data_IF_101125266924
#
_entry.id   IF_101125266924
#
_cell.length_a   1.000
_cell.length_b   1.000
_cell.length_c   1.000
_cell.angle_alpha   90.00
_cell.angle_beta   90.00
_cell.angle_gamma   90.00
#
_symmetry.space_group_name_H-M   'P 1'
#
loop_
_entity.id
_entity.type
_entity.pdbx_description
1 polymer ?
#
# COMPACT_ATOMS: atom_id res chain seq x y z
N UNK A 1 -17.24 14.84 12.51
CA UNK A 1 -17.16 13.77 11.22
C UNK A 1 -17.65 12.85 11.19
N UNK A 2 -18.64 12.64 10.65
CA UNK A 2 -19.61 11.04 10.79
C UNK A 2 -19.72 10.55 8.99
N UNK A 3 -19.91 9.31 9.50
CA UNK A 3 -19.71 7.97 8.51
C UNK A 3 -21.13 7.75 8.52
N UNK A 4 -21.48 7.96 6.57
CA UNK A 4 -22.60 8.33 6.37
C UNK A 4 -22.92 6.54 5.74
N UNK A 5 -21.82 6.13 5.21
CA UNK A 5 -22.32 4.67 4.61
C UNK A 5 -20.61 3.91 4.25
N UNK A 6 -20.36 2.94 4.20
CA UNK A 6 -19.01 2.67 3.62
C UNK A 6 -19.24 1.09 2.76
N UNK A 7 -18.51 1.15 1.46
CA UNK A 7 -18.50 -0.21 0.58
C UNK A 7 -17.38 -0.52 0.30
N UNK A 8 -17.07 -1.73 0.96
CA UNK A 8 -16.04 -2.58 0.72
C UNK A 8 -15.35 -3.19 -0.47
N UNK A 9 -14.14 -3.35 -0.95
CA UNK A 9 -13.79 -3.53 -1.95
C UNK A 9 -14.44 -4.26 -2.50
N UNK A 10 -14.61 -5.78 -2.15
CA UNK A 10 -15.15 -6.74 -3.23
C UNK A 10 -16.44 -6.24 -3.75
N UNK A 11 -17.32 -5.37 -3.03
CA UNK A 11 -18.57 -4.59 -3.64
C UNK A 11 -18.34 -3.81 -5.01
N UNK A 12 -17.27 -3.02 -4.50
CA UNK A 12 -16.59 -2.07 -5.64
C UNK A 12 -16.33 -2.68 -6.82
N UNK A 13 -15.55 -3.85 -6.73
CA UNK A 13 -14.88 -4.38 -7.66
C UNK A 13 -15.46 -4.80 -8.81
N UNK A 14 -17.05 -5.58 -8.09
CA UNK A 14 -17.80 -6.38 -8.79
C UNK A 14 -18.78 -5.09 -9.49
N UNK A 15 -19.55 -3.92 -8.34
CA UNK A 15 -19.86 -2.68 -8.98
C UNK A 15 -19.23 -2.06 -10.46
N UNK A 16 -18.00 -2.19 -10.30
CA UNK A 16 -16.92 -1.49 -11.21
C UNK A 16 -17.23 -2.47 -12.84
N UNK A 17 -16.83 -3.86 -12.11
CA UNK A 17 -17.13 -4.43 -13.76
C UNK A 17 -18.49 -4.84 -14.32
N UNK A 18 -19.41 -4.41 -13.43
CA UNK A 18 -20.96 -4.33 -13.60
C UNK A 18 -20.90 -3.36 -14.46
N UNK A 19 -20.70 -2.08 -14.14
CA UNK A 19 -20.93 -0.41 -14.94
C UNK A 19 -20.11 -0.69 -15.83
N UNK A 20 -18.77 -0.95 -15.86
CA UNK A 20 -18.36 -1.21 -17.23
C UNK A 20 -18.84 -2.19 -18.41
N UNK A 21 -19.47 -2.94 -17.91
CA UNK A 21 -20.03 -3.90 -18.89
C UNK A 21 -21.28 -3.52 -19.36
N UNK A 22 -21.90 -2.65 -18.66
CA UNK A 22 -23.63 -2.13 -19.25
C UNK A 22 -22.95 -1.11 -19.77
N UNK A 23 -21.92 0.17 -19.83
CA UNK A 23 -21.15 0.65 -20.11
C UNK A 23 -20.97 0.80 -21.70
N UNK A 24 -20.13 -0.74 -22.19
CA UNK A 24 -19.37 -1.27 -22.97
C UNK A 24 -20.69 -1.81 -23.81
N UNK A 25 -22.00 -2.27 -23.12
CA UNK A 25 -23.05 -2.76 -23.93
C UNK A 25 -24.44 -1.15 -24.03
N UNK A 26 -23.67 -0.37 -24.01
CA UNK A 26 -24.01 0.80 -25.06
C UNK A 26 -25.24 1.34 -23.89
N UNK A 27 -25.87 0.96 -22.78
CA UNK A 27 -26.72 1.16 -21.93
C UNK A 27 -27.24 2.53 -21.71
N UNK A 28 -27.81 3.22 -21.50
CA UNK A 28 -28.32 4.56 -20.42
C UNK A 28 -27.80 4.41 -19.24
N UNK A 29 -27.44 5.89 -18.64
CA UNK A 29 -27.05 6.34 -17.09
C UNK A 29 -28.23 5.22 -16.43
N UNK A 30 -29.61 5.45 -16.83
CA UNK A 30 -30.57 5.60 -15.24
C UNK A 30 -30.91 3.81 -15.69
N UNK A 31 -30.63 2.85 -16.62
CA UNK A 31 -30.84 1.54 -16.63
C UNK A 31 -29.61 1.22 -16.37
N UNK A 32 -28.19 1.63 -16.38
CA UNK A 32 -27.10 1.64 -15.75
C UNK A 32 -27.51 1.34 -14.01
N UNK A 33 -28.19 2.21 -13.96
CA UNK A 33 -28.42 2.72 -12.25
C UNK A 33 -29.84 1.85 -11.58
N UNK A 34 -30.11 1.30 -12.63
CA UNK A 34 -31.17 0.30 -12.30
C UNK A 34 -30.71 -1.17 -12.25
N UNK A 35 -29.97 -1.42 -13.23
CA UNK A 35 -29.12 -2.92 -13.08
C UNK A 35 -28.02 -2.95 -11.80
N UNK A 36 -28.01 -1.81 -11.45
CA UNK A 36 -26.74 -2.04 -10.50
C UNK A 36 -27.59 -2.10 -9.25
N UNK A 37 -28.62 -1.64 -8.90
CA UNK A 37 -29.96 -1.29 -7.84
C UNK A 37 -30.23 -3.02 -7.55
N UNK A 38 -30.86 -3.52 -9.25
CA UNK A 38 -31.77 -4.84 -8.74
C UNK A 38 -30.12 -6.26 -8.23
N UNK A 39 -28.92 -5.66 -9.00
CA UNK A 39 -27.56 -6.78 -8.62
C UNK A 39 -27.33 -6.55 -7.06
N UNK A 40 -27.42 -5.02 -6.65
CA UNK A 40 -26.78 -4.96 -5.62
C UNK A 40 -27.43 -4.67 -4.49
N UNK A 41 -28.59 -4.79 -4.43
CA UNK A 41 -30.48 -4.36 -3.43
C UNK A 41 -29.93 -3.28 -2.81
N UNK A 42 -29.47 -1.87 -3.13
CA UNK A 42 -29.41 -1.08 -3.02
C UNK A 42 -30.51 0.21 -3.56
N UNK A 43 -30.70 1.06 -2.66
CA UNK A 43 -31.73 2.13 -3.27
C UNK A 43 -31.48 2.89 -2.44
N UNK A 44 -32.32 4.59 -3.16
CA UNK A 44 -32.12 5.47 -2.83
C UNK A 44 -30.86 6.12 -2.21
N UNK A 45 -30.44 6.85 -1.23
CA UNK A 45 -29.21 7.68 -1.25
C UNK A 45 -28.29 6.81 -1.27
N UNK A 46 -28.13 5.43 -0.37
CA UNK A 46 -27.18 4.30 -0.78
C UNK A 46 -26.90 4.05 -2.09
N UNK A 47 -27.73 4.12 -3.24
CA UNK A 47 -27.65 3.74 -5.00
C UNK A 47 -26.62 5.12 -4.93
N UNK A 48 -27.54 6.31 -4.70
CA UNK A 48 -26.55 7.15 -5.13
C UNK A 48 -25.11 7.48 -4.55
N UNK A 49 -24.96 7.22 -3.40
CA UNK A 49 -23.71 7.14 -2.93
C UNK A 49 -22.72 6.13 -3.52
N UNK A 50 -23.26 5.21 -3.83
CA UNK A 50 -22.71 3.34 -4.34
C UNK A 50 -22.03 3.98 -5.98
N UNK A 51 -22.96 4.55 -6.80
CA UNK A 51 -22.68 4.84 -8.08
C UNK A 51 -21.05 6.08 -7.82
N UNK A 52 -21.37 7.35 -6.85
CA UNK A 52 -20.68 7.91 -7.11
C UNK A 52 -18.90 7.38 -6.26
N UNK A 53 -19.08 6.36 -5.40
CA UNK A 53 -18.09 5.89 -5.14
C UNK A 53 -17.85 5.18 -6.33
N UNK A 54 -18.35 4.41 -6.74
CA UNK A 54 -17.67 3.43 -8.29
C UNK A 54 -16.76 4.59 -8.89
N UNK A 55 -17.49 5.60 -9.21
CA UNK A 55 -16.50 6.97 -10.21
C UNK A 55 -15.30 7.25 -9.45
N UNK A 56 -15.58 7.61 -8.29
CA UNK A 56 -14.22 7.88 -7.28
C UNK A 56 -13.30 7.01 -7.05
N UNK A 57 -13.64 5.40 -7.39
CA UNK A 57 -12.58 4.29 -7.02
C UNK A 57 -12.33 4.02 -8.95
N UNK A 58 -12.85 4.41 -10.20
CA UNK A 58 -12.14 4.24 -11.37
C UNK A 58 -11.04 5.39 -11.34
N UNK A 59 -11.53 6.15 -10.64
CA UNK A 59 -10.24 7.39 -10.69
C UNK A 59 -9.26 7.11 -10.50
N UNK A 60 -9.31 6.15 -9.07
CA UNK A 60 -8.31 5.29 -8.25
C UNK A 60 -7.99 3.96 -8.14
N UNK A 61 -7.45 3.72 -9.45
CA UNK A 61 -7.93 2.21 -10.00
C UNK A 61 -6.56 1.45 -9.23
N UNK A 62 -6.83 1.07 -7.86
CA UNK A 62 -5.40 0.82 -6.85
C UNK A 62 -5.85 -0.51 -6.29
N UNK A 63 -4.96 -1.65 -6.61
CA UNK A 63 -5.16 -3.10 -6.16
C UNK A 63 -5.14 -3.47 -4.54
N UNK A 64 -4.90 -1.91 -3.55
CA UNK A 64 -4.30 -1.84 -2.55
C UNK A 64 -5.99 -1.52 -1.96
N UNK A 65 -6.83 -1.19 -3.27
CA UNK A 65 -8.05 -0.50 -1.99
C UNK A 65 -8.82 -1.40 -0.94
N UNK A 66 -9.08 -1.23 -0.04
CA UNK A 66 -9.48 -1.89 1.22
C UNK A 66 -11.36 -1.44 1.17
N UNK A 67 -11.54 -0.40 0.79
CA UNK A 67 -13.06 0.14 1.19
C UNK A 67 -13.04 1.62 0.97
N UNK A 68 -14.05 2.16 0.57
CA UNK A 68 -14.46 3.66 0.55
C UNK A 68 -15.55 4.21 1.63
N UNK A 69 -14.99 5.12 2.38
CA UNK A 69 -15.83 5.34 3.71
C UNK A 69 -16.69 7.06 2.98
N UNK A 70 -17.99 6.78 3.35
CA UNK A 70 -18.81 8.02 2.26
C UNK A 70 -18.87 8.88 4.12
N UNK A 71 -18.74 9.90 3.93
CA UNK A 71 -18.78 11.16 5.07
C UNK A 71 -19.75 12.47 5.01
N UNK A 72 -20.02 12.98 5.71
CA UNK A 72 -20.20 14.50 5.71
C UNK A 72 -19.53 14.76 6.83
N UNK A 73 -19.75 16.00 6.67
CA UNK A 73 -18.82 17.49 7.09
C UNK A 73 -19.70 18.42 7.63
N UNK A 74 -19.10 18.68 9.30
CA UNK A 74 -19.94 19.77 9.90
C UNK A 74 -19.08 20.40 9.41
N UNK A 75 -19.71 21.96 9.27
CA UNK A 75 -19.35 23.36 9.37
C UNK A 75 -17.93 23.30 10.58
N UNK A 76 -16.80 23.80 9.87
CA UNK A 76 -15.40 23.97 10.52
C UNK A 76 -14.82 22.77 10.63
N UNK A 77 -15.17 21.59 9.92
CA UNK A 77 -14.18 20.38 10.07
C UNK A 77 -13.71 20.30 8.98
N UNK A 78 -12.56 19.87 8.87
CA UNK A 78 -10.99 19.67 7.86
C UNK A 78 -11.53 18.23 7.06
N UNK A 79 -12.00 18.28 5.67
CA UNK A 79 -11.59 17.09 4.99
C UNK A 79 -10.64 16.16 5.23
N UNK A 80 -10.92 14.83 5.15
CA UNK A 80 -9.52 13.75 5.28
C UNK A 80 -8.71 14.62 3.78
N UNK A 81 -7.02 13.63 4.25
CA UNK A 81 -6.32 14.63 2.54
C UNK A 81 -6.69 13.48 1.77
N UNK A 82 -7.36 12.39 1.65
CA UNK A 82 -7.49 11.68 0.70
C UNK A 82 -9.17 11.57 0.34
N UNK A 83 -9.93 12.54 0.60
CA UNK A 83 -11.02 12.85 0.08
C UNK A 83 -11.57 13.34 -0.97
N UNK A 84 -12.32 12.82 -1.83
CA UNK A 84 -12.89 13.07 -3.09
C UNK A 84 -13.87 13.79 -2.53
N UNK A 85 -14.37 14.81 -2.62
CA UNK A 85 -15.89 15.52 -2.58
C UNK A 85 -16.93 15.39 -3.67
N UNK A 86 -17.74 15.37 -3.53
CA UNK A 86 -18.91 15.12 -4.02
C UNK A 86 -20.18 15.16 -3.71
N UNK A 87 -20.72 16.39 -4.53
CA UNK A 87 -21.90 17.30 -3.66
C UNK A 87 -21.55 18.12 -2.24
N UNK A 88 -21.96 17.37 -1.35
CA UNK A 88 -22.20 17.13 0.08
C UNK A 88 -21.40 16.16 0.60
N UNK A 89 -20.91 15.41 0.21
CA UNK A 89 -20.26 14.16 0.58
C UNK A 89 -18.77 13.89 0.48
N UNK A 90 -18.00 13.87 1.25
CA UNK A 90 -16.71 13.23 1.13
C UNK A 90 -16.46 11.68 1.21
N UNK A 91 -16.00 11.01 -0.20
CA UNK A 91 -15.57 10.06 -0.28
C UNK A 91 -14.17 9.59 -0.06
N UNK A 92 -13.86 8.77 0.82
CA UNK A 92 -12.36 8.30 1.35
C UNK A 92 -12.21 6.54 1.20
N UNK A 93 -11.45 6.93 -0.12
CA UNK A 93 -10.37 5.26 -0.48
C UNK A 93 -9.62 4.96 0.77
N UNK A 94 -10.01 4.16 1.89
CA UNK A 94 -8.91 3.21 1.95
C UNK A 94 -8.13 2.72 1.27
N UNK A 95 -6.72 2.70 1.88
CA UNK A 95 -5.77 1.38 1.73
C UNK A 95 -5.45 0.48 1.94
N UNK A 96 -5.59 -0.66 2.04
CA UNK A 96 -4.04 -1.61 2.64
C UNK A 96 -3.31 -0.77 3.21
N UNK A 97 -2.59 -0.59 4.44
CA UNK A 97 -1.01 -0.34 4.60
C UNK A 97 0.39 -1.10 3.85
N UNK A 98 0.45 -0.94 2.72
CA UNK A 98 1.86 -1.40 2.04
C UNK A 98 2.62 -0.38 2.84
N UNK A 99 3.77 -1.42 3.20
CA UNK A 99 5.22 -0.98 3.35
C UNK A 99 5.71 0.10 2.31
N UNK A 100 6.06 1.32 2.67
CA UNK A 100 6.79 2.14 2.36
C UNK A 100 8.02 1.41 1.82
N UNK A 101 7.98 1.31 0.08
CA UNK A 101 9.75 1.11 -0.08
C UNK A 101 10.60 1.76 0.23
N UNK A 102 11.43 1.50 1.11
CA UNK A 102 12.28 2.52 1.46
C UNK A 102 13.70 2.98 0.54
N UNK A 103 13.02 4.63 0.05
CA UNK A 103 13.50 4.57 -1.25
C UNK A 103 14.97 5.09 -1.01
N UNK A 104 16.06 4.46 -0.62
CA UNK A 104 17.43 4.73 -0.49
C UNK A 104 17.91 5.98 -1.16
N UNK A 105 17.60 7.21 -0.52
CA UNK A 105 17.90 8.15 -0.57
C UNK A 105 19.53 8.47 -1.00
N UNK A 106 19.52 8.24 -2.83
CA UNK A 106 20.82 8.48 -3.25
C UNK A 106 21.76 9.67 -2.30
N UNK A 107 22.54 8.97 -1.76
CA UNK A 107 23.10 10.21 -1.03
C UNK A 107 24.15 10.77 -2.36
N UNK A 108 24.26 12.30 -2.45
CA UNK A 108 24.68 13.01 -3.26
C UNK A 108 25.85 13.58 -2.75
N UNK A 109 26.84 12.71 -3.40
CA UNK A 109 28.64 13.10 -2.95
C UNK A 109 28.14 14.31 -3.34
N UNK A 110 29.35 15.04 -2.17
CA UNK A 110 30.06 16.24 -2.32
C UNK A 110 31.10 16.67 -1.37
N UNK A 111 32.45 16.43 -1.83
CA UNK A 111 33.65 17.23 -1.32
C UNK A 111 34.24 16.61 -0.45
N UNK A 112 35.80 16.10 -0.60
CA UNK A 112 36.20 15.79 -0.33
C UNK A 112 37.50 17.19 0.40
N UNK A 113 37.96 16.46 1.99
CA UNK A 113 39.43 17.22 2.12
C UNK A 113 40.37 16.22 3.23
N UNK A 114 41.65 16.11 1.84
CA UNK A 114 42.51 15.34 2.09
C UNK A 114 43.43 15.74 3.83
N UNK A 115 44.33 15.07 3.72
CA UNK A 115 45.78 15.38 4.19
C UNK A 115 46.04 14.95 5.84
N UNK A 116 46.74 13.81 5.91
CA UNK A 116 48.09 13.60 6.51
C UNK A 116 48.01 13.03 8.30
N UNK A 117 48.67 12.15 8.55
CA UNK A 117 49.02 12.17 9.23
C UNK A 117 49.39 10.22 9.85
N UNK A 118 51.38 10.26 9.65
CA UNK A 118 51.47 8.81 9.56
C UNK A 118 51.56 8.68 11.15
N UNK A 119 51.49 7.40 11.41
CA UNK A 119 51.81 7.29 13.25
C UNK A 119 51.20 5.87 13.18
N UNK A 120 51.94 4.67 12.86
CA UNK A 120 52.92 3.88 13.61
C UNK A 120 52.03 3.29 14.97
N UNK A 121 51.98 1.91 14.69
CA UNK A 121 52.12 0.90 16.01
C UNK A 121 50.62 0.50 16.25
N UNK A 122 50.58 -0.78 16.14
CA UNK A 122 49.40 -1.66 16.85
C UNK A 122 48.75 -2.60 15.77
N UNK A 123 49.92 -4.28 15.90
CA UNK A 123 49.19 -4.94 15.62
C UNK A 123 47.77 -5.64 17.08
N UNK A 124 46.69 -5.85 16.16
CA UNK A 124 45.83 -6.12 17.22
C UNK A 124 44.45 -6.43 16.27
N UNK A 125 43.56 -7.71 15.84
CA UNK A 125 42.74 -7.76 16.12
C UNK A 125 41.78 -7.55 15.07
N UNK A 126 41.64 -8.39 13.46
CA UNK A 126 40.68 -8.44 13.03
C UNK A 126 39.64 -9.20 13.48
N UNK A 127 38.96 -9.06 13.99
CA UNK A 127 36.80 -9.63 14.40
C UNK A 127 35.88 -8.55 14.79
N UNK A 128 36.05 -7.79 13.75
CA UNK A 128 34.93 -7.05 13.60
C UNK A 128 33.77 -7.28 12.75
N UNK A 129 32.91 -8.23 13.25
CA UNK A 129 31.54 -8.28 12.55
C UNK A 129 30.74 -9.22 13.50
N UNK A 130 30.10 -8.50 13.97
CA UNK A 130 28.31 -9.35 14.57
C UNK A 130 27.91 -10.08 13.55
N UNK A 131 27.93 -11.07 12.92
CA UNK A 131 27.20 -11.20 11.81
C UNK A 131 26.18 -11.95 12.65
N UNK A 132 24.64 -11.19 12.59
CA UNK A 132 23.30 -11.64 12.54
C UNK A 132 23.46 -12.98 11.55
N UNK A 133 22.57 -14.42 12.23
CA UNK A 133 22.28 -14.73 11.21
C UNK A 133 21.66 -14.76 9.59
N UNK A 134 20.91 -13.58 9.61
CA UNK A 134 20.35 -13.45 8.48
C UNK A 134 21.17 -13.14 7.52
N UNK A 135 22.72 -12.70 7.44
CA UNK A 135 23.54 -12.40 6.51
C UNK A 135 24.48 -13.16 5.89
N UNK A 136 24.50 -14.68 6.12
CA UNK A 136 25.64 -15.65 5.36
C UNK A 136 25.10 -15.82 4.22
N UNK A 137 25.53 -15.81 3.30
CA UNK A 137 25.55 -16.51 1.58
C UNK A 137 25.01 -18.03 2.09
N UNK A 138 24.43 -18.79 0.93
CA UNK A 138 24.11 -20.59 1.36
C UNK A 138 25.44 -21.37 1.40
N UNK A 139 26.22 -20.67 0.25
CA UNK A 139 27.91 -20.70 0.27
C UNK A 139 28.81 -21.30 1.87
N UNK A 140 28.36 -20.17 2.19
CA UNK A 140 29.21 -19.68 3.77
C UNK A 140 28.84 -20.75 4.49
N UNK A 141 27.71 -20.88 4.71
CA UNK A 141 26.67 -21.95 5.77
C UNK A 141 27.37 -23.08 5.26
N UNK A 142 27.40 -23.22 3.99
CA UNK A 142 27.73 -25.17 3.96
C UNK A 142 29.31 -25.08 3.91
N UNK A 143 29.85 -24.25 4.37
CA UNK A 143 31.26 -24.11 4.77
C UNK A 143 31.70 -24.06 6.41
N UNK A 144 30.73 -23.77 7.32
CA UNK A 144 30.75 -23.86 8.50
C UNK A 144 30.45 -25.11 8.86
N UNK A 145 29.70 -25.80 8.53
CA UNK A 145 28.66 -27.06 8.48
C UNK A 145 29.62 -28.24 8.65
N UNK A 146 30.69 -28.04 7.39
CA UNK A 146 31.63 -28.93 6.81
C UNK A 146 32.92 -29.50 7.85
N UNK A 147 33.04 -28.75 8.75
CA UNK A 147 34.40 -28.56 9.85
C UNK A 147 34.05 -29.48 11.05
N UNK A 148 33.89 -30.44 11.46
CA UNK A 148 33.75 -31.50 12.19
C UNK A 148 35.67 -31.81 12.56
N UNK A 149 35.79 -31.42 13.90
CA UNK A 149 37.54 -31.98 13.88
C UNK A 149 37.13 -33.75 14.21
N UNK A 150 38.62 -33.97 13.74
CA UNK A 150 38.55 -35.43 13.56
C UNK A 150 38.81 -35.91 15.44
N UNK A 151 38.32 -37.16 15.44
CA UNK A 151 38.51 -37.89 16.46
C UNK A 151 39.22 -37.68 18.15
N UNK A 152 38.83 -38.37 18.92
CA UNK A 152 40.22 -39.13 19.28
C UNK A 152 39.87 -40.53 19.72
N UNK A 153 40.97 -41.23 20.06
CA UNK A 153 40.74 -43.00 20.08
C UNK A 153 40.61 -43.20 21.11
N UNK A 154 40.10 -44.21 21.85
CA UNK A 154 40.31 -45.66 22.69
C UNK A 154 40.40 -46.92 22.20
#
# INVERSE_FOLDING_TARGET
MKSVTEFNYFTLSKGLAAKAALTTDGKAAEEIQTALSETFKFEGEKLTHFVNALDVVAQNNNNTLKRVVVMSLNEGEKAPAKAVQVEAFHYVPEFVATAKPVVAEEAHGKGGRGGKGRGQGGRGGGDKKGGSPWGMSPEEIAAKKGKAPAAPKA
#
